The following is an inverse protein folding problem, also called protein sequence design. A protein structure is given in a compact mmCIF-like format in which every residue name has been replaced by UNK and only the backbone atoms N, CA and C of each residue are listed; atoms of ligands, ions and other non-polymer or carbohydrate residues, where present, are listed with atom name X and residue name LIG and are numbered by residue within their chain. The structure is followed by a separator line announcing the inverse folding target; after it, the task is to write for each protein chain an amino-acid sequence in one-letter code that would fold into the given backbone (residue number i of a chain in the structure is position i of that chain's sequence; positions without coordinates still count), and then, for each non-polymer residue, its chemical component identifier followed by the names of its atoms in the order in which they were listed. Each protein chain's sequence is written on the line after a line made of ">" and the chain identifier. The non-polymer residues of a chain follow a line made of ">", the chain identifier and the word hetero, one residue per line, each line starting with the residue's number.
data_IF_872769226641
#
_entry.id   IF_872769226641
#
_cell.length_a   1.000
_cell.length_b   1.000
_cell.length_c   1.000
_cell.angle_alpha   90.00
_cell.angle_beta   90.00
_cell.angle_gamma   90.00
#
_symmetry.space_group_name_H-M   'P 1'
#
loop_
_entity.id
_entity.type
_entity.pdbx_description
1 polymer ?
#
# COMPACT_ATOMS: atom_id res chain seq x y z
N UNK A 1 -16.18 8.62 12.66
CA UNK A 1 -15.35 7.44 12.38
C UNK A 1 -14.08 7.50 13.16
N UNK A 2 -13.12 8.35 13.32
CA UNK A 2 -12.14 8.64 14.28
C UNK A 2 -12.60 8.35 15.68
N UNK A 3 -13.73 8.65 16.51
CA UNK A 3 -13.53 8.29 18.00
C UNK A 3 -14.05 7.06 17.80
N UNK A 4 -14.65 6.48 17.06
CA UNK A 4 -15.32 4.92 16.78
C UNK A 4 -13.77 4.01 16.98
N UNK A 5 -12.82 4.63 16.22
CA UNK A 5 -11.40 3.89 16.05
C UNK A 5 -10.64 4.62 17.31
N UNK A 6 -10.61 5.44 17.71
CA UNK A 6 -10.05 5.44 19.23
C UNK A 6 -10.43 4.87 20.34
N UNK A 7 -11.71 4.64 19.93
CA UNK A 7 -12.55 3.39 21.03
C UNK A 7 -12.08 1.88 20.83
N UNK A 8 -11.81 1.58 19.86
CA UNK A 8 -10.88 0.21 19.15
C UNK A 8 -9.92 0.11 19.20
N UNK A 9 -9.27 1.58 19.48
CA UNK A 9 -7.60 1.25 19.38
C UNK A 9 -6.48 0.43 19.56
N UNK A 10 -6.67 -0.20 20.65
CA UNK A 10 -6.13 -1.57 21.32
C UNK A 10 -6.23 -2.69 20.42
N UNK A 11 -7.29 -2.82 19.86
CA UNK A 11 -7.74 -4.28 18.61
C UNK A 11 -7.26 -3.68 17.64
N UNK A 12 -7.14 -2.34 16.94
CA UNK A 12 -6.38 -1.99 16.02
C UNK A 12 -4.88 -2.31 15.94
N UNK A 13 -4.44 -1.90 17.14
CA UNK A 13 -2.75 -1.86 17.60
C UNK A 13 -2.34 -3.05 17.53
N UNK A 14 -3.23 -4.54 18.12
CA UNK A 14 -2.61 -5.34 18.53
C UNK A 14 -2.72 -5.90 16.59
N UNK A 15 -4.08 -6.05 16.03
CA UNK A 15 -4.06 -6.33 14.59
C UNK A 15 -2.61 -5.73 13.91
N UNK A 16 -2.50 -4.52 14.03
CA UNK A 16 -1.12 -3.77 13.25
C UNK A 16 -0.26 -4.38 13.56
N UNK A 17 0.13 -4.80 15.04
CA UNK A 17 1.14 -5.66 15.33
C UNK A 17 1.55 -6.97 15.01
N UNK A 18 0.44 -7.47 14.89
CA UNK A 18 0.18 -9.34 14.67
C UNK A 18 1.05 -9.77 13.50
N UNK A 19 1.45 -9.26 12.19
CA UNK A 19 2.64 -9.96 11.88
C UNK A 19 4.04 -9.72 12.04
N UNK A 20 4.08 -8.98 13.29
CA UNK A 20 5.85 -8.82 14.04
C UNK A 20 5.60 -9.77 14.97
N UNK A 21 4.17 -9.98 15.63
CA UNK A 21 4.28 -11.05 16.73
C UNK A 21 4.52 -12.32 15.78
N UNK A 22 3.81 -12.65 14.82
CA UNK A 22 3.78 -13.85 14.21
C UNK A 22 5.42 -14.23 13.41
N UNK A 23 6.37 -13.06 12.70
CA UNK A 23 7.52 -13.20 12.70
C UNK A 23 8.57 -13.62 13.52
N UNK A 24 8.29 -13.59 15.13
CA UNK A 24 9.17 -13.71 16.43
C UNK A 24 8.95 -14.57 17.27
N UNK A 25 7.35 -15.83 16.83
CA UNK A 25 6.50 -16.37 17.94
C UNK A 25 7.69 -17.77 18.02
N UNK A 26 8.62 -17.87 16.83
CA UNK A 26 9.62 -19.45 16.69
C UNK A 26 10.95 -18.95 17.43
N UNK A 27 11.18 -17.65 17.85
CA UNK A 27 12.33 -17.57 18.53
C UNK A 27 12.37 -17.85 20.00
N UNK A 28 13.14 -18.09 20.68
CA UNK A 28 13.63 -18.54 22.03
C UNK A 28 13.90 -17.60 23.12
N UNK A 29 14.19 -16.42 21.69
CA UNK A 29 14.13 -15.04 22.22
C UNK A 29 13.05 -13.80 22.80
N UNK A 30 13.14 -13.48 24.02
CA UNK A 30 11.67 -13.12 24.54
C UNK A 30 11.86 -11.65 24.08
N UNK A 31 11.16 -11.47 22.93
CA UNK A 31 10.77 -10.19 21.90
C UNK A 31 10.21 -9.07 22.47
N UNK A 32 10.18 -8.08 22.49
CA UNK A 32 9.27 -6.98 22.72
C UNK A 32 9.36 -5.78 22.23
N UNK A 33 8.55 -5.32 21.52
CA UNK A 33 8.33 -3.83 21.05
C UNK A 33 8.77 -2.52 22.45
N UNK A 34 9.64 -1.79 22.12
CA UNK A 34 9.62 -0.94 23.03
C UNK A 34 9.20 0.78 23.00
N UNK A 35 9.00 1.80 23.45
CA UNK A 35 8.82 2.69 23.78
C UNK A 35 9.88 3.68 24.54
N UNK A 36 10.32 4.44 24.08
CA UNK A 36 11.71 5.31 24.49
C UNK A 36 11.10 6.49 24.97
N UNK A 37 9.92 7.11 24.98
CA UNK A 37 9.25 8.48 25.50
C UNK A 37 8.25 8.14 26.58
N UNK A 38 7.46 8.92 27.51
CA UNK A 38 6.11 8.99 28.33
C UNK A 38 5.06 9.14 27.48
N UNK A 39 4.92 9.84 26.57
CA UNK A 39 3.98 10.19 26.11
C UNK A 39 3.82 9.02 24.49
N UNK A 40 5.08 8.60 23.86
CA UNK A 40 4.98 8.02 23.34
C UNK A 40 3.51 6.74 22.53
N UNK A 41 3.40 5.83 23.84
CA UNK A 41 2.33 5.16 23.24
C UNK A 41 0.76 5.76 22.99
N UNK A 42 0.53 7.09 23.84
CA UNK A 42 -0.41 7.78 23.89
C UNK A 42 -0.78 8.66 22.45
N UNK A 43 0.47 9.19 21.98
CA UNK A 43 0.07 9.43 20.28
C UNK A 43 0.26 8.57 19.48
N UNK A 44 0.75 7.12 19.60
CA UNK A 44 0.92 6.15 18.74
C UNK A 44 -0.40 5.66 18.54
N UNK A 45 -1.46 5.49 19.63
CA UNK A 45 -2.89 4.92 19.33
C UNK A 45 -3.61 5.87 18.79
N UNK A 46 -3.49 7.39 19.27
CA UNK A 46 -3.89 8.76 18.12
C UNK A 46 -3.86 8.33 17.15
N UNK A 47 -2.09 8.62 16.40
CA UNK A 47 -1.97 8.01 15.23
C UNK A 47 -2.82 6.53 14.51
N UNK A 48 -2.70 5.69 15.19
CA UNK A 48 -3.26 4.61 14.25
C UNK A 48 -4.69 4.80 14.60
N UNK A 49 -5.25 5.26 15.36
CA UNK A 49 -6.99 5.76 15.17
C UNK A 49 -7.03 6.83 14.32
N UNK A 50 -6.37 8.12 14.36
CA UNK A 50 -6.32 8.75 12.81
C UNK A 50 -6.13 8.26 11.44
N UNK A 51 -5.25 7.08 11.46
CA UNK A 51 -4.94 6.21 10.58
C UNK A 51 -5.97 5.92 10.02
N UNK A 52 -6.46 4.89 10.79
CA UNK A 52 -7.65 3.99 10.31
C UNK A 52 -8.82 4.50 9.89
N UNK A 53 -9.45 5.49 10.99
CA UNK A 53 -10.55 6.43 10.32
C UNK A 53 -9.89 6.65 9.02
N UNK A 54 -9.26 7.39 8.54
CA UNK A 54 -8.94 8.02 7.22
C UNK A 54 -8.57 6.83 6.47
N UNK A 55 -7.74 5.59 6.28
CA UNK A 55 -7.85 4.47 5.50
C UNK A 55 -9.18 3.54 5.34
N UNK A 56 -10.12 3.63 6.32
CA UNK A 56 -11.38 3.13 5.62
C UNK A 56 -12.30 4.02 4.86
N UNK A 57 -12.30 5.61 5.55
CA UNK A 57 -13.06 6.53 4.72
C UNK A 57 -12.05 6.47 3.20
N UNK A 58 -10.77 6.45 3.25
CA UNK A 58 -10.31 6.43 1.93
C UNK A 58 -10.82 6.11 0.48
N UNK A 59 -11.48 5.22 0.39
CA UNK A 59 -11.78 4.54 -0.96
C UNK A 59 -13.46 5.15 -0.86
N UNK A 60 -14.00 5.69 -0.14
CA UNK A 60 -14.87 6.23 -0.17
C UNK A 60 -14.76 8.10 -0.76
N UNK A 61 -13.98 8.42 -0.46
CA UNK A 61 -13.30 9.80 -0.68
C UNK A 61 -13.27 9.47 -2.10
N UNK A 62 -12.09 8.29 -2.77
CA UNK A 62 -11.74 8.28 -4.48
C UNK A 62 -13.09 8.19 -5.11
N UNK A 63 -14.46 7.30 -4.56
CA UNK A 63 -15.57 6.61 -5.26
C UNK A 63 -16.17 8.24 -5.50
N UNK A 64 -16.20 9.12 -4.45
CA UNK A 64 -16.88 10.60 -4.82
C UNK A 64 -15.86 11.37 -6.03
N UNK A 65 -14.31 11.10 -5.91
CA UNK A 65 -14.00 12.09 -7.02
C UNK A 65 -14.05 11.24 -7.97
N UNK A 66 -14.06 10.15 -8.06
CA UNK A 66 -14.48 9.31 -9.80
C UNK A 66 -15.99 9.91 -10.02
N UNK A 67 -16.92 10.03 -9.20
CA UNK A 67 -18.54 10.50 -9.49
C UNK A 67 -18.12 11.92 -9.65
N UNK A 68 -17.31 12.97 -9.28
CA UNK A 68 -16.80 14.16 -9.47
C UNK A 68 -16.78 14.23 -11.16
N UNK A 69 -15.51 13.42 -11.42
CA UNK A 69 -14.71 13.70 -12.61
C UNK A 69 -15.82 12.55 -13.74
N UNK A 70 -16.92 12.04 -13.72
CA UNK A 70 -17.65 11.19 -14.34
C UNK A 70 -18.66 11.82 -15.41
N UNK A 71 -19.19 13.04 -14.89
CA UNK A 71 -19.83 13.79 -15.27
C UNK A 71 -19.38 14.46 -16.68
N UNK A 72 -17.97 14.66 -16.67
CA UNK A 72 -16.95 15.63 -17.49
C UNK A 72 -16.40 14.25 -18.63
N UNK A 73 -17.06 12.97 -18.50
CA UNK A 73 -16.90 12.15 -19.99
C UNK A 73 -19.11 12.29 -20.21
N UNK A 74 -18.79 11.97 -21.83
CA UNK A 74 -19.80 11.48 -22.80
C UNK A 74 -21.15 11.41 -21.80
N UNK A 75 -22.48 11.69 -22.04
CA UNK A 75 -23.55 10.96 -21.20
C UNK A 75 -23.60 9.62 -21.56
N UNK A 76 -23.40 9.30 -22.71
CA UNK A 76 -23.46 7.49 -22.89
C UNK A 76 -22.86 7.20 -22.16
N UNK A 77 -21.72 7.33 -21.07
CA UNK A 77 -20.92 6.07 -20.86
C UNK A 77 -20.90 6.68 -19.18
N UNK A 78 -21.74 6.88 -18.51
CA UNK A 78 -22.09 6.63 -17.44
C UNK A 78 -22.41 5.53 -16.66
N UNK A 79 -23.01 4.60 -17.38
CA UNK A 79 -23.01 2.79 -17.21
C UNK A 79 -21.78 2.65 -17.35
N UNK A 80 -20.60 2.95 -17.94
CA UNK A 80 -19.42 2.25 -17.80
C UNK A 80 -18.63 2.65 -16.66
N UNK A 81 -18.78 3.73 -15.74
CA UNK A 81 -18.11 3.88 -14.85
C UNK A 81 -18.56 2.79 -13.54
N UNK A 82 -19.33 2.65 -13.59
CA UNK A 82 -20.07 1.71 -12.68
C UNK A 82 -19.03 0.53 -12.12
N UNK A 83 -18.42 -0.45 -13.01
CA UNK A 83 -17.65 -1.08 -12.87
C UNK A 83 -16.64 -0.56 -11.90
N UNK A 84 -15.43 0.51 -12.21
CA UNK A 84 -14.91 1.38 -11.68
C UNK A 84 -14.79 1.71 -10.69
N UNK A 85 -16.62 2.35 -10.18
CA UNK A 85 -16.60 2.82 -8.72
C UNK A 85 -16.67 1.20 -7.72
N UNK A 86 -16.57 0.10 -8.41
CA UNK A 86 -16.95 -0.89 -7.27
C UNK A 86 -15.93 -1.42 -7.21
N UNK A 87 -14.70 -1.59 -8.19
CA UNK A 87 -13.30 -1.84 -8.50
C UNK A 87 -12.50 -1.32 -7.14
N UNK A 88 -12.55 0.37 -7.00
CA UNK A 88 -11.54 1.04 -6.24
C UNK A 88 -11.55 0.85 -4.88
N UNK A 89 -12.91 0.61 -4.01
CA UNK A 89 -12.84 0.02 -2.55
C UNK A 89 -12.01 -1.31 -2.71
N UNK A 90 -12.45 -1.88 -3.54
CA UNK A 90 -11.65 -3.43 -3.86
C UNK A 90 -10.17 -3.68 -4.08
N UNK A 91 -9.86 -3.18 -5.06
CA UNK A 91 -7.89 -2.58 -5.21
C UNK A 91 -7.93 -2.02 -4.28
N UNK A 92 -8.48 -1.10 -3.35
CA UNK A 92 -7.72 -0.31 -2.39
C UNK A 92 -7.38 -1.02 -0.80
N UNK A 93 -8.11 -1.77 -0.40
CA UNK A 93 -8.03 -3.13 0.48
C UNK A 93 -7.27 -3.93 0.19
N UNK A 94 -7.31 -4.66 -0.84
CA UNK A 94 -6.49 -5.60 -1.93
C UNK A 94 -5.03 -5.01 -1.61
N UNK A 95 -4.66 -3.86 -1.84
CA UNK A 95 -3.43 -3.36 -1.68
C UNK A 95 -2.92 -2.91 -0.33
N UNK A 96 -3.53 -2.83 0.44
CA UNK A 96 -3.57 -2.57 1.84
C UNK A 96 -3.56 -4.28 2.71
N UNK A 97 -3.88 -5.47 1.97
CA UNK A 97 -3.61 -6.76 2.66
C UNK A 97 -2.59 -7.02 1.69
N UNK A 98 -2.40 -6.90 0.78
CA UNK A 98 -0.93 -7.55 0.15
C UNK A 98 0.18 -6.82 0.95
N UNK A 99 0.29 -5.56 1.54
CA UNK A 99 1.63 -5.30 2.17
C UNK A 99 1.24 -5.82 3.28
N UNK A 100 0.44 -6.03 4.42
CA UNK A 100 -0.20 -6.98 5.60
C UNK A 100 0.33 -8.21 5.16
N UNK A 101 0.27 -8.77 4.76
CA UNK A 101 -0.05 -10.57 4.81
C UNK A 101 1.51 -10.81 3.57
N UNK A 102 1.90 -9.93 2.90
CA UNK A 102 3.05 -10.26 2.25
C UNK A 102 4.35 -9.51 2.44
N UNK A 103 4.53 -8.33 2.42
CA UNK A 103 5.52 -7.41 2.80
C UNK A 103 5.88 -7.52 3.70
N UNK A 104 4.65 -6.78 5.12
CA UNK A 104 5.67 -6.76 6.24
C UNK A 104 6.46 -8.32 6.68
N UNK A 105 5.58 -9.71 6.61
CA UNK A 105 6.34 -10.48 6.99
C UNK A 105 7.69 -10.77 6.62
N UNK A 106 7.80 -10.59 5.49
CA UNK A 106 9.23 -10.42 4.18
C UNK A 106 10.13 -9.44 4.86
N UNK A 107 10.01 -8.42 4.95
CA UNK A 107 10.46 -6.85 5.68
C UNK A 107 10.87 -7.54 7.04
N UNK A 108 10.35 -8.02 8.07
CA UNK A 108 10.54 -8.12 9.39
C UNK A 108 11.53 -9.48 9.23
N UNK A 109 11.32 -10.66 8.83
CA UNK A 109 12.23 -11.81 8.46
C UNK A 109 13.63 -11.32 8.20
N UNK A 110 13.63 -9.98 7.17
CA UNK A 110 14.96 -9.57 6.69
C UNK A 110 15.39 -8.94 7.37
N UNK A 111 15.00 -7.83 8.39
CA UNK A 111 15.69 -7.22 9.11
C UNK A 111 16.09 -7.91 10.41
N UNK A 112 15.38 -9.10 10.65
CA UNK A 112 15.65 -10.18 11.87
C UNK A 112 17.13 -10.93 10.98
N UNK A 113 17.51 -11.06 9.92
CA UNK A 113 18.72 -11.94 9.57
C UNK A 113 19.98 -11.05 9.51
N UNK A 114 19.54 -9.54 10.51
CA UNK A 114 21.08 -9.32 10.59
C UNK A 114 21.23 -9.06 12.02
N UNK A 115 20.85 -9.88 13.05
CA UNK A 115 20.98 -10.15 13.88
C UNK A 115 22.01 -11.03 14.07
N UNK A 116 23.16 -11.07 15.35
CA UNK A 116 24.16 -11.85 15.72
C UNK A 116 24.27 -12.40 17.29
N UNK A 117 24.08 -13.62 17.44
CA UNK A 117 24.40 -14.11 18.74
C UNK A 117 25.72 -13.57 19.23
N UNK A 118 26.54 -12.71 18.62
CA UNK A 118 27.83 -12.86 19.32
C UNK A 118 28.79 -13.93 19.02
N UNK A 119 28.64 -14.52 18.38
CA UNK A 119 29.65 -15.83 18.16
C UNK A 119 30.78 -15.39 17.31
N UNK A 120 30.03 -14.69 16.50
CA UNK A 120 31.61 -14.01 15.49
C UNK A 120 31.92 -12.83 15.60
N UNK A 121 31.16 -11.91 16.22
CA UNK A 121 31.61 -10.27 17.22
C UNK A 121 31.57 -9.99 18.40
N UNK A 122 32.02 -9.56 18.99
CA UNK A 122 32.68 -8.96 20.54
C UNK A 122 31.06 -8.93 20.91
N UNK A 123 30.36 -8.39 20.92
CA UNK A 123 28.85 -7.74 21.08
C UNK A 123 27.83 -8.48 20.18
N UNK A 124 26.67 -8.90 21.19
CA UNK A 124 25.78 -9.36 20.21
C UNK A 124 24.37 -8.23 19.65
N UNK A 125 23.96 -8.77 18.42
CA UNK A 125 23.33 -7.19 17.97
C UNK A 125 21.90 -7.67 18.06
N UNK A 126 21.16 -7.25 18.32
CA UNK A 126 19.68 -7.50 18.56
C UNK A 126 18.92 -6.89 18.31
N UNK A 127 17.41 -6.57 17.36
CA UNK A 127 16.42 -5.82 16.86
C UNK A 127 15.24 -5.69 17.81
N UNK A 128 15.90 -4.36 18.68
CA UNK A 128 14.82 -3.56 19.57
C UNK A 128 13.83 -2.52 18.46
N UNK A 129 12.60 -3.28 18.02
CA UNK A 129 12.00 -2.28 17.87
C UNK A 129 11.19 -1.43 18.43
N UNK A 130 11.09 -0.02 18.31
CA UNK A 130 10.35 1.11 18.69
C UNK A 130 8.63 0.78 18.14
N UNK A 131 7.65 0.61 18.97
CA UNK A 131 6.69 1.15 18.65
C UNK A 131 5.96 1.87 17.79
N UNK A 132 6.46 3.17 17.60
CA UNK A 132 6.19 3.83 17.17
C UNK A 132 6.72 4.30 15.38
N UNK A 133 8.07 3.94 15.35
CA UNK A 133 8.55 3.48 14.27
C UNK A 133 8.39 2.49 13.32
N UNK A 134 7.85 1.01 13.87
CA UNK A 134 7.04 0.06 13.39
C UNK A 134 5.89 0.24 12.91
N UNK A 135 5.36 1.24 13.49
CA UNK A 135 3.49 1.24 13.27
C UNK A 135 3.02 2.37 12.04
N UNK A 136 4.33 3.62 12.11
CA UNK A 136 4.53 4.66 11.27
C UNK A 136 4.89 3.67 9.90
N UNK A 137 5.69 2.85 9.46
CA UNK A 137 6.32 2.29 8.56
C UNK A 137 4.97 1.19 8.14
N UNK A 138 4.43 0.85 8.82
CA UNK A 138 3.26 0.01 8.19
C UNK A 138 2.26 0.84 8.05
N UNK A 139 1.81 1.70 8.55
CA UNK A 139 0.54 2.79 7.75
C UNK A 139 0.94 3.04 6.68
N UNK A 140 2.31 3.42 6.49
CA UNK A 140 2.54 4.52 5.33
C UNK A 140 2.79 3.24 4.37
N UNK A 141 3.01 2.20 4.47
CA UNK A 141 3.35 1.16 3.11
C UNK A 141 1.78 0.72 2.87
N UNK A 142 0.41 0.43 4.06
CA UNK A 142 -0.64 0.14 3.72
C UNK A 142 -1.29 0.82 2.85
N UNK A 143 -1.09 2.41 3.43
CA UNK A 143 -2.36 3.75 2.58
C UNK A 143 -1.16 3.75 1.47
N UNK A 144 0.34 4.01 1.05
CA UNK A 144 1.00 3.90 -0.48
C UNK A 144 0.80 2.55 -1.21
N UNK A 145 0.66 1.43 -0.74
CA UNK A 145 -0.24 0.48 -1.40
C UNK A 145 -1.55 0.54 -2.01
N UNK A 146 -2.32 1.05 -1.16
CA UNK A 146 -3.70 1.04 -1.22
C UNK A 146 -4.37 1.95 -2.75
N UNK A 147 -3.40 3.25 -2.55
CA UNK A 147 -3.41 4.52 -3.68
C UNK A 147 -2.87 3.31 -4.52
N UNK A 148 -1.56 3.15 -4.90
CA UNK A 148 -1.54 2.28 -6.05
C UNK A 148 -1.91 1.72 -7.01
N UNK A 149 -2.80 0.96 -6.28
CA UNK A 149 -3.65 0.11 -6.17
C UNK A 149 -4.72 0.40 -7.31
N UNK A 150 -5.25 1.56 -6.99
CA UNK A 150 -5.69 2.30 -7.73
C UNK A 150 -4.90 2.82 -9.53
N UNK A 151 -3.63 2.30 -9.71
CA UNK A 151 -3.48 2.99 -10.91
C UNK A 151 -4.26 2.31 -12.19
N UNK A 152 -4.13 0.84 -12.06
CA UNK A 152 -4.99 0.54 -13.46
C UNK A 152 -6.82 1.17 -13.65
N UNK A 153 -7.60 1.33 -12.08
CA UNK A 153 -8.39 2.33 -12.44
C UNK A 153 -8.33 3.83 -13.00
N UNK A 154 -7.09 4.24 -12.32
CA UNK A 154 -6.63 5.91 -13.29
C UNK A 154 -6.89 5.98 -14.62
N UNK A 155 -6.00 4.68 -14.52
CA UNK A 155 -5.04 4.58 -16.18
C UNK A 155 -6.70 4.68 -17.41
N UNK A 156 -7.51 3.37 -16.82
CA UNK A 156 -8.53 2.89 -17.74
C UNK A 156 -9.23 3.95 -17.21
N UNK A 157 -9.62 4.60 -16.93
CA UNK A 157 -10.76 5.83 -17.04
C UNK A 157 -9.58 7.30 -17.20
N UNK A 158 -8.44 7.65 -18.00
CA UNK A 158 -8.44 8.67 -18.64
C UNK A 158 -7.93 8.17 -20.03
N UNK A 159 -7.92 6.62 -20.39
CA UNK A 159 -8.29 5.79 -22.00
C UNK A 159 -9.22 6.17 -22.06
N UNK A 160 -10.03 5.79 -20.96
CA UNK A 160 -11.71 6.08 -21.68
C UNK A 160 -12.19 7.42 -22.38
N UNK A 161 -11.62 8.52 -21.50
CA UNK A 161 -11.66 10.42 -22.41
C UNK A 161 -10.64 10.58 -23.19
N UNK A 162 -9.62 9.28 -24.06
CA UNK A 162 -9.19 9.02 -25.08
C UNK A 162 -8.07 10.41 -24.45
N UNK A 163 -7.56 10.54 -23.16
CA UNK A 163 -6.36 11.29 -22.82
C UNK A 163 -4.57 10.35 -22.77
N UNK A 164 -5.16 9.01 -22.71
CA UNK A 164 -4.26 7.79 -22.50
C UNK A 164 -4.43 7.00 -23.31
N UNK A 165 -3.39 6.50 -24.33
CA UNK A 165 -3.68 5.09 -25.04
C UNK A 165 -2.61 4.45 -24.59
N UNK A 166 -2.85 2.98 -24.98
CA UNK A 166 -1.68 1.80 -24.86
C UNK A 166 -0.35 1.76 -25.80
N UNK A 167 -0.52 2.70 -26.70
CA UNK A 167 0.99 2.93 -27.33
C UNK A 167 1.94 3.63 -26.16
N UNK A 168 1.23 4.81 -26.20
CA UNK A 168 1.68 5.97 -25.08
C UNK A 168 2.41 5.25 -23.43
N UNK A 169 1.77 4.07 -23.27
CA UNK A 169 1.98 3.75 -22.02
C UNK A 169 3.12 2.51 -21.98
N UNK A 170 3.10 1.98 -23.25
CA UNK A 170 4.67 1.14 -23.70
C UNK A 170 5.60 1.75 -23.42
N UNK A 171 5.82 3.18 -24.64
CA UNK A 171 6.83 3.90 -24.44
C UNK A 171 7.12 4.55 -23.49
N UNK A 172 6.55 4.97 -22.08
CA UNK A 172 6.88 5.01 -21.36
C UNK A 172 7.33 4.05 -20.06
N UNK A 173 7.42 2.89 -20.41
CA UNK A 173 7.65 2.02 -19.55
C UNK A 173 8.95 2.03 -18.64
N UNK A 174 10.24 2.40 -19.70
CA UNK A 174 11.19 2.68 -19.41
C UNK A 174 11.03 3.78 -17.93
N UNK A 175 10.51 4.99 -18.14
CA UNK A 175 10.55 6.39 -16.79
C UNK A 175 9.75 5.53 -15.72
N UNK A 176 8.73 4.52 -15.80
CA UNK A 176 7.50 4.33 -14.82
C UNK A 176 8.15 3.22 -13.94
N UNK A 177 9.17 2.38 -14.31
CA UNK A 177 10.01 1.01 -13.66
C UNK A 177 10.88 2.23 -12.70
N UNK A 178 11.45 3.36 -13.25
CA UNK A 178 12.21 4.58 -12.55
C UNK A 178 11.61 4.60 -11.52
N UNK A 179 10.46 5.47 -11.76
CA UNK A 179 9.44 5.89 -10.85
C UNK A 179 8.90 5.07 -9.83
N UNK A 180 8.70 3.76 -10.04
CA UNK A 180 8.37 3.02 -9.29
C UNK A 180 9.55 2.73 -8.43
N UNK A 181 10.73 2.43 -8.53
CA UNK A 181 11.96 1.71 -7.92
C UNK A 181 12.12 3.16 -6.64
N UNK A 182 11.84 4.50 -7.48
CA UNK A 182 12.32 5.67 -6.55
C UNK A 182 11.29 5.59 -5.44
N UNK A 183 10.23 5.59 -5.71
CA UNK A 183 8.61 5.75 -5.07
C UNK A 183 8.55 4.67 -4.33
N UNK A 184 9.22 3.55 -3.86
CA UNK A 184 9.95 2.02 -3.40
C UNK A 184 11.17 2.50 -2.35
N UNK A 185 12.06 3.14 -2.61
CA UNK A 185 12.73 3.70 -2.11
C UNK A 185 12.94 4.59 -0.58
N UNK A 186 11.68 5.79 -1.32
CA UNK A 186 11.27 6.74 -0.57
C UNK A 186 10.29 5.64 0.91
N UNK A 187 9.49 5.00 0.83
CA UNK A 187 8.92 4.50 1.28
C UNK A 187 9.16 3.13 2.56
N UNK A 188 10.46 2.82 1.54
CA UNK A 188 10.81 1.80 2.60
C UNK A 188 12.35 2.32 3.11
N UNK A 189 12.89 1.60 4.42
CA UNK A 189 14.04 1.17 4.45
C UNK A 189 15.12 1.70 3.74
N UNK A 190 16.22 1.67 3.06
CA UNK A 190 17.08 1.45 1.73
C UNK A 190 17.81 0.40 2.23
N UNK A 191 17.10 -1.01 2.09
CA UNK A 191 17.48 -2.13 2.03
C UNK A 191 16.79 -2.70 0.36
N UNK A 192 17.32 -3.63 -0.33
CA UNK A 192 17.06 -4.28 -1.77
C UNK A 192 15.74 -4.97 -1.70
N UNK A 193 15.73 -5.70 -0.81
CA UNK A 193 14.89 -7.05 -0.62
C UNK A 193 13.43 -6.31 -0.57
N UNK A 194 13.32 -5.61 0.53
CA UNK A 194 12.07 -4.62 0.29
C UNK A 194 12.21 -4.01 -0.65
N UNK A 195 12.69 -2.89 -0.93
CA UNK A 195 12.31 -2.44 -2.42
C UNK A 195 11.96 -2.52 -3.77
N UNK A 196 12.23 -4.03 -3.84
CA UNK A 196 12.30 -5.16 -4.59
C UNK A 196 10.81 -5.57 -4.66
N UNK A 197 10.64 -6.05 -3.11
CA UNK A 197 9.37 -6.77 -2.88
C UNK A 197 7.89 -5.77 -2.92
N UNK A 198 8.90 -4.03 -3.05
CA UNK A 198 7.50 -3.36 -3.44
C UNK A 198 7.12 -2.88 -4.54
N UNK A 199 8.47 -2.89 -5.36
CA UNK A 199 8.10 -2.26 -7.06
C UNK A 199 7.95 -3.79 -7.68
N UNK A 200 8.15 -5.15 -7.51
CA UNK A 200 7.63 -6.11 -8.15
C UNK A 200 6.05 -5.60 -8.44
N UNK A 201 5.02 -5.53 -7.13
CA UNK A 201 3.27 -5.81 -7.09
C UNK A 201 3.59 -4.24 -8.20
N UNK A 202 3.74 -3.19 -7.69
CA UNK A 202 3.10 -2.20 -8.74
C UNK A 202 3.71 -2.05 -9.63
N UNK A 203 5.14 -3.03 -10.76
CA UNK A 203 5.01 -3.39 -11.87
C UNK A 203 3.93 -3.97 -12.51
N UNK A 204 3.36 -5.23 -11.76
CA UNK A 204 2.86 -6.05 -12.36
C UNK A 204 1.33 -5.38 -12.37
N UNK A 205 0.55 -4.42 -11.42
CA UNK A 205 -0.13 -3.72 -11.45
C UNK A 205 0.29 -2.17 -12.88
N UNK A 206 1.03 -2.26 -13.27
CA UNK A 206 1.22 -0.97 -14.32
C UNK A 206 1.07 -1.66 -15.78
N UNK A 207 1.28 -3.30 -15.67
CA UNK A 207 1.23 -4.18 -17.06
C UNK A 207 -0.41 -4.42 -17.15
N UNK A 208 -0.93 -4.42 -16.08
CA UNK A 208 -2.23 -4.60 -15.83
C UNK A 208 -2.98 -3.40 -16.30
N UNK A 209 -2.49 -2.33 -16.03
CA UNK A 209 -3.27 -1.04 -16.34
C UNK A 209 -2.87 -1.05 -18.10
N UNK A 210 -2.12 -1.23 -18.57
CA UNK A 210 -1.63 -1.41 -20.06
C UNK A 210 -2.62 -2.23 -20.65
N UNK A 211 -3.00 -3.45 -19.97
CA UNK A 211 -3.68 -4.67 -20.68
C UNK A 211 -5.14 -3.93 -20.35
N UNK A 212 -5.95 -3.41 -19.22
CA UNK A 212 -7.09 -3.25 -19.40
C UNK A 212 -7.32 -1.58 -20.18
N UNK A 213 -6.12 -0.63 -20.73
CA UNK A 213 -6.65 0.19 -21.56
C UNK A 213 -6.54 -0.79 -22.84
N UNK A 214 -5.84 -1.39 -23.68
CA UNK A 214 -5.60 -1.61 -24.77
C UNK A 214 -7.31 -2.94 -24.85
N UNK A 215 -7.75 -3.31 -24.31
CA UNK A 215 -9.03 -3.47 -23.86
C UNK A 215 -10.10 -2.45 -24.75
N UNK A 216 -10.15 -1.82 -23.50
CA UNK A 216 -10.91 -0.44 -24.01
C UNK A 216 -11.05 0.08 -25.59
N UNK A 217 -9.56 0.39 -25.40
CA UNK A 217 -9.55 1.09 -26.96
C UNK A 217 -9.96 -0.03 -28.41
N UNK A 218 -9.65 -1.11 -27.90
CA UNK A 218 -10.61 -2.24 -29.04
C UNK A 218 -11.94 -1.93 -28.89
N UNK A 219 -12.35 -1.93 -28.27
CA UNK A 219 -14.17 -1.70 -27.80
C UNK A 219 -14.48 -0.35 -28.07
N UNK A 220 -14.10 0.84 -27.95
CA UNK A 220 -14.11 2.43 -28.81
C UNK A 220 -14.33 2.06 -30.50
N UNK A 221 -13.11 1.36 -30.59
CA UNK A 221 -12.27 0.95 -31.87
C UNK A 221 -13.97 0.03 -32.51
N UNK A 222 -14.14 -0.39 -32.38
CA UNK A 222 -15.69 -1.28 -32.65
C UNK A 222 -17.00 -0.25 -32.88
N UNK A 223 -17.40 0.39 -31.76
CA UNK A 223 -18.39 0.53 -31.55
C UNK A 223 -18.68 2.08 -32.20
N UNK A 224 -17.40 2.98 -33.14
CA UNK A 224 -16.87 3.90 -34.15
C UNK A 224 -17.17 3.48 -35.28
#
# INVERSE_FOLDING_TARGET
>A
MFLICYYFSENIYGFLVDPYAQAVKNDDINRRLIFTALQETFLTYLKVSFFTAFFVTCPFILMQIWKFIAPGLYKHEKIAIIPYLILTPILFFLGGMLVYYLIMPLAIKFFLSFESTGLSTSLPIQLEAKVNEYLSLVMKLIFAFGISFQLPVVLSLLARVGIVDSKFLRERRKYVVVIIFAAAALLTPPDPITQIGLAIPLLILYELSIFSVNIIEKNNNNNA
#
